data_IF_255324443120
#
_entry.id   IF_255324443120
#
_cell.length_a   1.000
_cell.length_b   1.000
_cell.length_c   1.000
_cell.angle_alpha   90.00
_cell.angle_beta   90.00
_cell.angle_gamma   90.00
#
_symmetry.space_group_name_H-M   'P 1'
#
loop_
_entity.id
_entity.type
_entity.pdbx_description
1 polymer ?
#
# COMPACT_ATOMS: atom_id res chain seq x y z
N UNK A 1 -0.31 -14.61 -4.80
CA UNK A 1 -0.09 -13.83 -5.76
C UNK A 1 -1.52 -12.51 -5.62
N UNK A 2 -0.60 -11.17 -4.68
CA UNK A 2 -2.44 -10.37 -4.84
C UNK A 2 -2.50 -9.83 -6.08
N UNK A 3 -3.68 -9.16 -6.46
CA UNK A 3 -4.17 -8.00 -7.51
C UNK A 3 -2.93 -6.84 -7.20
N UNK A 4 -2.18 -6.15 -8.16
CA UNK A 4 -1.51 -4.95 -8.67
C UNK A 4 -2.46 -4.22 -9.17
N UNK A 5 -2.21 -2.66 -8.68
CA UNK A 5 -2.88 -1.59 -8.54
C UNK A 5 -1.70 -0.49 -9.07
N UNK A 6 -1.40 0.10 -10.09
CA UNK A 6 -0.74 1.39 -10.81
C UNK A 6 -1.34 2.84 -10.48
N UNK A 7 -1.09 4.06 -9.75
CA UNK A 7 -1.11 5.02 -9.82
C UNK A 7 -1.14 5.63 -11.27
N UNK A 8 -1.93 6.47 -11.77
CA UNK A 8 -1.62 6.88 -12.88
C UNK A 8 -2.00 8.66 -12.92
N UNK A 9 -1.58 9.20 -13.89
CA UNK A 9 -1.80 10.53 -13.89
C UNK A 9 -0.71 11.52 -14.19
N UNK A 10 -1.34 12.77 -14.02
CA UNK A 10 -0.40 14.24 -14.86
C UNK A 10 1.25 14.23 -13.74
N UNK A 11 1.83 15.04 -14.76
CA UNK A 11 3.15 15.11 -13.62
C UNK A 11 2.67 16.39 -12.85
N UNK A 12 3.74 15.62 -11.27
CA UNK A 12 3.17 16.71 -10.16
C UNK A 12 1.84 16.68 -9.29
N UNK A 13 0.83 16.08 -9.58
CA UNK A 13 -0.40 15.91 -9.24
C UNK A 13 -0.44 15.09 -7.80
N UNK A 14 1.01 15.29 -6.85
CA UNK A 14 1.10 14.30 -5.78
C UNK A 14 0.65 13.00 -6.11
N UNK A 15 1.11 12.06 -7.18
CA UNK A 15 1.37 10.64 -7.22
C UNK A 15 2.04 9.81 -5.57
N UNK A 16 3.56 10.96 -5.66
CA UNK A 16 4.33 10.14 -5.32
C UNK A 16 4.48 9.81 -3.46
N UNK A 17 3.32 11.17 -3.26
CA UNK A 17 2.94 11.50 -1.48
C UNK A 17 1.89 10.66 -1.55
N UNK A 18 0.94 10.48 -2.31
CA UNK A 18 -0.33 9.53 -2.40
C UNK A 18 0.45 7.67 -1.93
N UNK A 19 1.55 7.10 -2.37
CA UNK A 19 2.06 6.49 -2.75
C UNK A 19 2.88 5.91 -1.49
N UNK A 20 3.66 7.04 -0.83
CA UNK A 20 3.91 7.32 0.54
C UNK A 20 3.35 7.01 1.69
N UNK A 21 1.95 8.15 1.43
CA UNK A 21 1.10 7.49 2.45
C UNK A 21 0.57 6.17 3.01
N UNK A 22 -0.32 5.50 1.57
CA UNK A 22 -1.22 4.43 1.77
C UNK A 22 0.32 3.06 1.91
N UNK A 23 1.76 3.32 1.86
CA UNK A 23 2.11 2.04 2.03
C UNK A 23 3.46 2.33 2.86
N UNK A 24 3.43 3.24 3.69
CA UNK A 24 4.52 3.68 4.50
C UNK A 24 5.99 3.71 3.80
N UNK A 25 5.81 3.51 2.92
CA UNK A 25 7.20 3.71 2.11
C UNK A 25 7.94 5.06 1.53
N UNK A 26 9.15 4.96 1.91
CA UNK A 26 9.66 6.46 1.95
C UNK A 26 10.39 6.27 0.62
N UNK A 27 9.49 6.37 -0.35
CA UNK A 27 10.04 6.94 -1.84
C UNK A 27 10.66 8.21 -2.07
N UNK A 28 11.86 8.29 -2.33
CA UNK A 28 11.78 10.14 -2.98
C UNK A 28 10.90 10.61 -4.20
N UNK A 29 10.11 11.73 -3.62
CA UNK A 29 9.70 12.75 -4.52
C UNK A 29 10.35 13.35 -5.53
N UNK A 30 11.76 12.93 -6.14
CA UNK A 30 12.33 13.33 -6.67
C UNK A 30 12.24 13.41 -8.35
N UNK A 31 12.90 14.25 -9.25
CA UNK A 31 12.64 13.99 -10.38
C UNK A 31 13.91 13.19 -10.79
N UNK A 32 14.25 11.88 -11.23
CA UNK A 32 15.28 11.00 -11.99
C UNK A 32 14.92 10.78 -13.20
N UNK A 33 14.96 12.25 -14.07
CA UNK A 33 14.86 11.65 -15.59
C UNK A 33 15.84 10.36 -16.40
N UNK A 34 16.59 9.36 -15.58
CA UNK A 34 17.36 8.86 -16.91
C UNK A 34 17.91 7.53 -15.97
N UNK A 35 17.46 6.90 -15.04
CA UNK A 35 17.20 5.68 -14.47
C UNK A 35 16.51 4.45 -14.65
N UNK A 36 16.82 3.56 -14.94
CA UNK A 36 15.53 2.21 -15.12
C UNK A 36 15.33 2.31 -13.35
N UNK A 37 14.36 2.81 -13.01
CA UNK A 37 13.37 2.73 -11.65
C UNK A 37 12.52 1.62 -11.50
N UNK A 38 13.08 0.79 -11.12
CA UNK A 38 12.04 -0.60 -10.04
C UNK A 38 10.92 0.07 -9.82
N UNK A 39 9.67 -0.55 -10.55
CA UNK A 39 8.36 0.16 -10.14
C UNK A 39 8.60 -0.16 -8.35
N UNK A 40 8.42 1.03 -7.82
CA UNK A 40 8.05 0.84 -6.27
C UNK A 40 6.80 -0.07 -5.99
N UNK A 41 7.25 -1.02 -5.50
CA UNK A 41 5.62 -1.99 -4.78
C UNK A 41 6.17 -1.76 -3.35
N UNK A 42 4.69 -1.07 -3.19
CA UNK A 42 4.29 -1.53 -2.09
C UNK A 42 2.79 -2.23 -1.66
N UNK A 43 2.66 -2.22 -0.24
CA UNK A 43 2.00 -3.34 0.34
C UNK A 43 0.44 -2.51 0.97
N UNK A 44 -0.31 -1.81 0.63
CA UNK A 44 -1.40 -1.08 1.30
C UNK A 44 -2.64 -2.03 2.09
N UNK A 45 -2.54 -1.44 3.17
CA UNK A 45 -3.05 -2.08 4.55
C UNK A 45 -4.34 -1.88 4.19
N UNK A 46 -5.74 -2.79 3.62
CA UNK A 46 -7.08 -2.52 4.01
C UNK A 46 -7.70 -2.97 5.34
N UNK A 47 -8.13 -1.39 5.60
CA UNK A 47 -8.81 -1.81 7.17
C UNK A 47 -10.21 -2.92 7.07
N UNK A 48 -10.18 -3.64 7.89
CA UNK A 48 -11.32 -4.71 7.78
C UNK A 48 -11.93 -4.63 9.12
N UNK A 49 -13.04 -3.96 9.28
CA UNK A 49 -13.13 -4.19 11.09
C UNK A 49 -13.91 -5.14 11.65
N UNK A 50 -14.56 -6.13 10.30
CA UNK A 50 -15.09 -7.70 10.56
C UNK A 50 -14.32 -8.71 10.76
N UNK A 51 -12.89 -8.13 10.71
CA UNK A 51 -11.79 -9.59 11.32
C UNK A 51 -11.66 -9.45 12.80
N UNK A 52 -11.79 -7.85 13.47
CA UNK A 52 -12.13 -7.18 14.83
C UNK A 52 -13.33 -8.06 15.50
N UNK A 53 -14.42 -8.23 15.04
CA UNK A 53 -15.76 -8.67 15.51
C UNK A 53 -15.71 -9.87 15.63
N UNK A 54 -15.48 -10.33 14.09
CA UNK A 54 -15.59 -12.05 14.40
C UNK A 54 -14.26 -12.27 15.68
N UNK A 55 -13.33 -11.56 15.68
CA UNK A 55 -12.18 -12.67 16.41
C UNK A 55 -12.59 -12.36 17.72
N UNK A 56 -13.71 -11.63 18.48
CA UNK A 56 -14.51 -11.19 19.74
C UNK A 56 -15.20 -12.39 19.54
N UNK A 57 -15.83 -13.08 18.93
CA UNK A 57 -16.68 -14.35 18.68
C UNK A 57 -15.79 -15.58 19.13
N UNK A 58 -15.01 -15.91 18.21
CA UNK A 58 -13.96 -17.24 17.96
C UNK A 58 -12.77 -17.08 19.08
N UNK A 59 -12.66 -15.80 19.35
CA UNK A 59 -10.93 -16.19 20.44
C UNK A 59 -9.64 -16.58 19.33
N UNK A 60 -9.83 -16.45 18.52
CA UNK A 60 -8.49 -17.12 17.99
C UNK A 60 -7.06 -16.74 18.30
N UNK A 61 -6.18 -17.62 17.82
CA UNK A 61 -4.83 -17.65 18.26
C UNK A 61 -4.01 -16.19 17.83
N UNK A 62 -4.51 -15.73 16.60
CA UNK A 62 -3.95 -14.92 15.60
C UNK A 62 -4.83 -14.74 14.20
N UNK A 63 -4.70 -13.42 14.64
CA UNK A 63 -5.50 -12.91 13.29
C UNK A 63 -4.61 -12.41 12.10
N UNK A 64 -5.43 -13.06 10.86
CA UNK A 64 -4.33 -12.92 9.83
C UNK A 64 -4.91 -11.83 8.85
N UNK A 65 -4.46 -10.56 8.73
CA UNK A 65 -5.21 -10.01 7.54
C UNK A 65 -4.62 -10.58 6.04
N UNK A 66 -4.87 -10.16 4.74
CA UNK A 66 -4.98 -10.39 3.29
C UNK A 66 -3.91 -9.14 3.31
N UNK A 67 -2.81 -10.05 2.66
CA UNK A 67 -1.48 -9.06 2.25
C UNK A 67 -1.81 -8.43 0.63
#
# INVERSE_FOLDING_TARGET
>A
MGIKCGFVGLPNVGKSTLFNALTAAEIPAENYPFCTIEPNVGIAIVPDLRLEEIADIVKPREIIPTA
#
